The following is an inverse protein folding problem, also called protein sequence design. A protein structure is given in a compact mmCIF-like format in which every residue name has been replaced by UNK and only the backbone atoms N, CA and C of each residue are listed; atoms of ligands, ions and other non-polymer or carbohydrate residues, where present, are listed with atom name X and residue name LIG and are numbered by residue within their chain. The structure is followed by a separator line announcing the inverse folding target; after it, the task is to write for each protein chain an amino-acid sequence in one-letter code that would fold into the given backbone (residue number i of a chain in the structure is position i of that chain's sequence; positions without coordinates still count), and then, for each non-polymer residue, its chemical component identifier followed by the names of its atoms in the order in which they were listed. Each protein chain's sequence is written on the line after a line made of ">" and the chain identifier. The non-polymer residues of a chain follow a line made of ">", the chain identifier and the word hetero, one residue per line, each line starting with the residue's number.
data_IF_569642410225
#
_entry.id   IF_569642410225
#
_cell.length_a   1.000
_cell.length_b   1.000
_cell.length_c   1.000
_cell.angle_alpha   90.00
_cell.angle_beta   90.00
_cell.angle_gamma   90.00
#
_symmetry.space_group_name_H-M   'P 1'
#
loop_
_entity.id
_entity.type
_entity.pdbx_description
1 polymer ?
#
# COMPACT_ATOMS: atom_id res chain seq x y z
N UNK A 1 7.98 2.61 -1.35
CA UNK A 1 7.57 3.95 -0.53
C UNK A 1 5.85 4.16 -0.10
N UNK A 2 5.06 4.23 -1.15
CA UNK A 2 3.79 4.75 -0.78
C UNK A 2 3.05 3.60 0.39
N UNK A 3 2.98 2.36 -0.05
CA UNK A 3 2.75 1.44 0.85
C UNK A 3 2.90 0.97 2.29
N UNK A 4 4.52 0.92 1.95
CA UNK A 4 5.85 0.90 3.20
C UNK A 4 5.11 2.10 4.37
N UNK A 5 5.54 3.72 3.88
CA UNK A 5 4.66 4.30 4.98
C UNK A 5 4.02 4.45 5.29
N UNK A 6 2.82 3.64 4.69
CA UNK A 6 1.66 3.39 5.65
C UNK A 6 2.01 2.13 6.24
N UNK A 7 2.40 1.42 6.05
CA UNK A 7 2.91 0.43 6.90
C UNK A 7 3.64 1.08 7.94
N UNK A 8 4.45 1.27 8.06
CA UNK A 8 5.42 2.09 8.94
C UNK A 8 4.79 2.51 9.80
N UNK A 9 4.03 3.54 9.50
CA UNK A 9 2.92 3.88 10.39
C UNK A 9 1.55 3.33 11.48
N UNK A 10 1.30 2.40 10.49
CA UNK A 10 0.30 1.18 11.15
C UNK A 10 1.30 0.62 11.90
N UNK A 11 2.41 0.21 11.56
CA UNK A 11 3.25 -0.78 12.85
C UNK A 11 3.47 -0.05 14.19
N UNK A 12 4.05 1.25 14.05
CA UNK A 12 4.02 2.33 15.06
C UNK A 12 3.19 2.02 15.72
N UNK A 13 1.67 2.35 15.19
CA UNK A 13 0.23 2.72 15.94
C UNK A 13 0.03 1.49 16.54
N UNK A 14 0.16 0.57 15.76
CA UNK A 14 -0.70 -0.78 16.26
C UNK A 14 0.04 -1.82 17.43
N UNK A 15 1.25 -1.97 16.84
CA UNK A 15 2.36 -2.80 17.18
C UNK A 15 2.28 -4.08 16.42
N UNK A 16 2.01 -4.00 14.87
CA UNK A 16 1.57 -5.31 14.18
C UNK A 16 2.75 -5.28 12.96
N UNK A 17 3.04 -6.49 12.72
CA UNK A 17 4.05 -6.92 11.88
C UNK A 17 3.92 -7.38 10.46
N UNK A 18 2.29 -7.61 10.81
CA UNK A 18 1.34 -7.92 8.83
C UNK A 18 0.34 -7.13 8.90
N UNK A 19 0.31 -6.62 7.78
CA UNK A 19 -0.72 -5.32 7.60
C UNK A 19 -0.89 -6.17 6.14
N UNK A 20 -2.23 -6.61 5.95
CA UNK A 20 -2.80 -6.87 4.60
C UNK A 20 -3.53 -5.72 3.66
N UNK A 21 -2.89 -5.66 2.81
CA UNK A 21 -3.02 -4.07 1.60
C UNK A 21 -3.87 -4.99 0.45
N UNK A 22 -4.91 -4.50 0.33
CA UNK A 22 -5.56 -4.73 -0.94
C UNK A 22 -6.25 -3.61 -1.93
N UNK A 23 -6.61 -3.73 -2.90
CA UNK A 23 -6.79 -3.24 -3.74
C UNK A 23 -8.79 -2.27 -3.83
N UNK A 24 -9.03 -1.60 -3.66
CA UNK A 24 -10.59 -1.08 -2.99
C UNK A 24 -11.46 -1.50 -4.40
N UNK A 25 -12.93 -2.00 -4.24
CA UNK A 25 -13.46 -2.42 -5.69
C UNK A 25 -13.88 -1.30 -5.92
N UNK A 26 -13.95 -0.06 -5.83
CA UNK A 26 -13.93 1.07 -6.51
C UNK A 26 -12.84 2.03 -6.47
N UNK A 27 -12.45 3.17 -7.33
CA UNK A 27 -11.29 3.89 -7.10
C UNK A 27 -11.97 5.41 -6.42
N UNK A 28 -12.98 5.55 -6.01
CA UNK A 28 -13.72 7.01 -5.14
C UNK A 28 -13.40 6.72 -3.90
N UNK A 29 -13.21 5.34 -3.58
CA UNK A 29 -12.71 4.89 -2.20
C UNK A 29 -12.20 4.93 -2.05
N UNK A 30 -10.78 4.57 -2.62
CA UNK A 30 -9.09 4.53 -2.40
C UNK A 30 -8.41 4.32 -3.18
N UNK A 31 -7.27 4.77 -3.77
CA UNK A 31 -6.23 4.08 -4.46
C UNK A 31 -5.44 2.42 -3.68
N UNK A 32 -5.71 2.39 -2.70
CA UNK A 32 -5.58 0.65 -2.02
C UNK A 32 -6.66 0.84 -0.53
N UNK A 33 -6.45 -0.37 0.07
CA UNK A 33 -7.41 -0.49 1.25
C UNK A 33 -6.44 -1.75 2.03
N UNK A 34 -6.99 -1.75 3.62
CA UNK A 34 -6.73 -2.56 4.17
C UNK A 34 -7.36 -2.90 5.09
N UNK A 35 -8.13 -4.12 5.42
CA UNK A 35 -8.50 -5.11 6.35
C UNK A 35 -8.21 -4.79 7.74
N UNK A 36 -6.79 -4.37 8.43
CA UNK A 36 -6.47 -4.55 9.52
C UNK A 36 -7.49 -4.29 10.61
N UNK A 37 -8.03 -3.34 10.44
CA UNK A 37 -8.88 -3.51 11.61
C UNK A 37 -10.07 -4.51 11.68
N UNK A 38 -10.71 -5.30 10.77
CA UNK A 38 -11.12 -6.71 10.87
C UNK A 38 -10.15 -7.38 11.50
N UNK A 39 -8.96 -7.62 11.34
CA UNK A 39 -7.88 -8.12 12.01
C UNK A 39 -8.28 -8.15 13.42
N UNK A 40 -8.01 -7.61 13.98
CA UNK A 40 -7.36 -6.34 15.48
C UNK A 40 -8.99 -6.91 15.99
N UNK A 41 -10.45 -6.28 15.80
CA UNK A 41 -11.41 -6.73 15.88
C UNK A 41 -11.23 -8.16 16.93
N UNK A 42 -11.01 -9.02 16.87
CA UNK A 42 -11.17 -10.48 17.77
C UNK A 42 -10.53 -9.94 18.67
N UNK A 43 -9.05 -9.72 18.73
CA UNK A 43 -8.55 -9.09 19.49
C UNK A 43 -8.86 -8.45 20.84
N UNK A 44 -8.63 -7.28 20.12
CA UNK A 44 -9.44 -6.12 21.08
C UNK A 44 -10.75 -6.16 21.52
N UNK A 45 -11.96 -7.34 21.15
CA UNK A 45 -13.02 -7.21 21.42
C UNK A 45 -13.83 -5.97 21.32
N UNK A 46 -13.98 -5.69 20.10
CA UNK A 46 -13.95 -4.33 19.55
C UNK A 46 -14.52 -4.31 18.48
N UNK A 47 -15.60 -3.36 17.92
CA UNK A 47 -16.32 -3.36 16.55
C UNK A 47 -15.27 -2.73 15.57
N UNK A 48 -15.35 -3.46 14.66
CA UNK A 48 -13.73 -3.35 13.56
C UNK A 48 -14.12 -1.91 12.89
N UNK A 49 -15.83 -1.43 13.05
CA UNK A 49 -15.53 -0.11 11.90
C UNK A 49 -15.39 1.00 13.20
N UNK A 50 -15.01 0.70 14.39
CA UNK A 50 -14.70 1.61 15.45
C UNK A 50 -12.78 1.81 15.70
N UNK A 51 -12.82 0.41 15.83
CA UNK A 51 -11.24 0.48 15.30
C UNK A 51 -10.72 1.12 13.98
N UNK A 52 -11.44 1.21 12.89
CA UNK A 52 -10.89 1.89 12.15
C UNK A 52 -11.02 3.31 11.81
N UNK A 53 -12.26 3.86 12.16
CA UNK A 53 -12.54 5.23 12.47
C UNK A 53 -11.17 5.89 13.35
N UNK A 54 -10.97 4.98 15.11
CA UNK A 54 -9.72 5.41 15.27
C UNK A 54 -8.74 5.68 14.59
N UNK A 55 -8.18 4.87 14.16
CA UNK A 55 -7.06 4.20 13.39
C UNK A 55 -6.91 5.45 12.37
N UNK A 56 -8.08 5.70 11.46
CA UNK A 56 -8.39 6.78 10.73
C UNK A 56 -8.33 8.07 10.76
N UNK A 57 -8.98 8.44 12.07
CA UNK A 57 -8.70 9.91 13.35
C UNK A 57 -6.87 10.22 13.14
N UNK A 58 -6.26 8.98 14.02
CA UNK A 58 -4.89 8.88 14.19
C UNK A 58 -3.99 9.58 13.02
N UNK A 59 -4.19 8.65 11.68
CA UNK A 59 -3.32 8.95 10.64
C UNK A 59 -3.48 10.14 9.78
N UNK A 60 -4.90 10.39 9.95
CA UNK A 60 -5.28 12.09 9.38
C UNK A 60 -4.84 12.98 10.65
N UNK A 61 -5.01 12.83 11.55
CA UNK A 61 -4.14 13.67 12.15
C UNK A 61 -2.56 13.61 12.26
N UNK A 62 -1.58 12.85 11.51
CA UNK A 62 -0.63 13.13 11.03
C UNK A 62 -0.18 12.08 10.11
N UNK A 63 -0.24 12.13 8.84
CA UNK A 63 -0.65 12.00 7.62
C UNK A 63 0.85 11.30 7.27
N UNK A 64 0.47 9.84 6.92
CA UNK A 64 1.90 8.91 6.30
C UNK A 64 2.24 9.78 4.66
N UNK A 65 3.45 9.57 4.81
CA UNK A 65 3.91 10.52 3.38
C UNK A 65 2.95 9.56 2.27
N UNK A 66 3.20 10.89 1.40
CA UNK A 66 2.19 10.51 0.11
C UNK A 66 0.33 10.56 0.13
N UNK A 67 -0.10 10.53 1.46
CA UNK A 67 -1.53 10.39 1.48
C UNK A 67 -2.16 11.41 1.82
N UNK A 68 -3.29 11.28 1.09
CA UNK A 68 -3.89 12.98 1.28
C UNK A 68 -5.43 12.84 2.02
N UNK A 69 -5.55 11.47 2.06
CA UNK A 69 -7.02 11.09 2.90
C UNK A 69 -6.70 9.83 3.61
N UNK A 70 -6.74 9.29 4.46
CA UNK A 70 -7.21 7.79 5.09
C UNK A 70 -8.89 8.16 5.55
N UNK A 71 -9.93 6.89 5.02
CA UNK A 71 -11.42 6.98 5.15
C UNK A 71 -11.57 5.19 5.83
N UNK A 72 -12.73 5.30 6.08
CA UNK A 72 -13.32 3.71 6.38
C UNK A 72 -14.20 3.33 5.88
N UNK A 73 -14.26 2.08 5.64
CA UNK A 73 -15.95 1.63 4.87
C UNK A 73 -16.01 0.62 5.76
N UNK A 74 -17.72 0.16 5.67
CA UNK A 74 -17.84 -0.87 6.25
C UNK A 74 -17.38 -2.77 5.66
N UNK A 75 -17.28 -3.44 5.96
CA UNK A 75 -17.22 -3.81 7.68
C UNK A 75 -16.10 -3.37 8.52
N UNK A 76 -15.44 -2.60 7.99
CA UNK A 76 -13.92 -1.94 8.68
C UNK A 76 -12.60 -1.52 8.01
N UNK A 77 -13.01 -1.67 6.87
CA UNK A 77 -11.90 -1.29 5.61
C UNK A 77 -11.08 0.18 5.90
N UNK A 78 -10.42 0.06 6.47
CA UNK A 78 -9.36 1.78 6.33
C UNK A 78 -9.02 1.75 4.11
N UNK A 79 -9.28 3.01 4.26
CA UNK A 79 -8.98 2.92 2.45
C UNK A 79 -8.02 4.50 2.75
N UNK A 80 -6.99 4.16 1.58
CA UNK A 80 -6.18 5.44 1.30
C UNK A 80 -6.18 5.77 0.23
N UNK A 81 -6.01 7.24 0.24
CA UNK A 81 -6.00 7.90 -0.82
C UNK A 81 -4.56 8.88 -1.31
N UNK A 82 -4.04 8.72 -2.28
CA UNK A 82 -2.46 8.88 -2.72
C UNK A 82 -2.76 10.81 -3.12
N UNK A 83 -1.95 10.91 -2.06
CA UNK A 83 -1.30 12.71 -3.06
C UNK A 83 -0.42 12.24 -4.16
N UNK A 84 -1.59 12.01 -5.28
CA UNK A 84 -1.00 12.15 -6.64
C UNK A 84 -0.44 13.57 -6.83
N UNK A 85 -0.38 14.56 -6.87
CA UNK A 85 -0.06 15.90 -6.86
C UNK A 85 1.41 16.04 -6.61
N UNK A 86 1.56 15.49 -5.00
CA UNK A 86 3.08 15.60 -4.18
C UNK A 86 3.92 14.79 -4.52
N UNK A 87 3.52 13.39 -5.17
CA UNK A 87 4.15 12.14 -5.32
C UNK A 87 4.50 12.25 -6.73
N UNK A 88 3.45 13.08 -7.73
CA UNK A 88 4.13 13.30 -8.99
C UNK A 88 5.21 14.45 -8.83
N UNK A 89 5.11 14.94 -8.28
CA UNK A 89 6.32 16.21 -8.17
C UNK A 89 7.72 15.14 -7.30
N UNK A 90 7.90 14.66 -6.78
CA UNK A 90 8.95 13.64 -6.82
C UNK A 90 9.13 12.52 -7.81
N UNK A 91 8.38 12.01 -8.30
CA UNK A 91 8.19 11.15 -8.90
C UNK A 91 8.77 11.04 -10.43
N UNK A 92 8.45 11.94 -11.18
CA UNK A 92 8.94 12.42 -12.29
C UNK A 92 10.12 13.10 -12.62
N UNK A 93 10.77 13.79 -12.20
CA UNK A 93 12.14 14.08 -12.24
C UNK A 93 12.75 12.64 -11.83
N UNK A 94 12.56 11.58 -10.90
CA UNK A 94 13.29 10.43 -10.56
C UNK A 94 13.18 9.66 -12.20
N UNK A 95 11.91 9.68 -12.29
CA UNK A 95 11.87 8.92 -13.57
C UNK A 95 12.80 9.27 -14.40
N UNK A 96 12.75 10.37 -15.40
CA UNK A 96 13.57 11.12 -16.28
C UNK A 96 15.45 11.18 -15.78
N UNK A 97 15.25 11.18 -14.56
CA UNK A 97 17.03 11.51 -14.44
C UNK A 97 17.37 9.83 -14.60
N UNK A 98 16.47 8.81 -14.51
CA UNK A 98 16.89 7.39 -14.50
C UNK A 98 16.84 6.94 -15.67
N UNK A 99 15.81 7.27 -16.61
CA UNK A 99 15.86 6.94 -17.88
C UNK A 99 15.02 5.43 -18.05
N UNK A 100 16.01 5.36 -18.84
CA UNK A 100 16.01 3.54 -18.88
C UNK A 100 16.24 2.27 -18.14
N UNK A 101 16.82 2.96 -17.05
CA UNK A 101 17.10 2.14 -15.92
C UNK A 101 16.22 2.43 -14.45
N UNK A 102 14.96 3.32 -14.92
CA UNK A 102 14.17 3.35 -14.16
C UNK A 102 13.41 1.98 -14.35
N UNK A 103 13.10 1.64 -12.84
CA UNK A 103 12.09 0.36 -12.30
C UNK A 103 13.39 -0.71 -12.80
N UNK A 104 14.95 -0.90 -12.88
CA UNK A 104 15.67 -1.85 -12.83
C UNK A 104 15.73 -2.31 -11.42
N UNK A 105 16.29 -2.94 -10.29
CA UNK A 105 16.88 -3.50 -9.77
C UNK A 105 17.71 -2.96 -9.19
N UNK A 106 17.75 -2.45 -7.95
CA UNK A 106 19.24 -2.35 -7.27
C UNK A 106 20.49 -3.23 -7.02
N UNK A 107 19.45 -4.36 -6.98
CA UNK A 107 20.85 -5.76 -6.43
C UNK A 107 19.86 -7.02 -7.59
N UNK A 108 20.88 -6.81 -8.08
CA UNK A 108 20.98 -8.47 -8.98
C UNK A 108 21.44 -9.61 -8.13
N UNK A 109 20.39 -10.19 -7.59
CA UNK A 109 20.94 -11.42 -6.86
C UNK A 109 21.58 -12.16 -8.48
N UNK A 110 22.61 -13.04 -8.63
CA UNK A 110 23.00 -13.70 -9.69
C UNK A 110 21.93 -14.87 -9.24
N UNK A 111 21.12 -14.86 -9.63
CA UNK A 111 19.90 -16.22 -9.54
C UNK A 111 20.01 -16.93 -11.30
N UNK A 112 20.27 -18.38 -11.26
CA UNK A 112 20.48 -18.73 -12.74
C UNK A 112 18.87 -18.96 -13.18
N UNK A 113 17.91 -18.21 -13.96
CA UNK A 113 16.72 -18.35 -14.29
C UNK A 113 16.61 -19.03 -15.55
N UNK A 114 16.20 -20.32 -15.56
CA UNK A 114 15.73 -20.84 -17.12
C UNK A 114 14.60 -20.49 -17.05
N UNK A 115 14.03 -19.81 -18.59
CA UNK A 115 12.87 -19.27 -19.50
C UNK A 115 12.85 -20.22 -20.26
N UNK A 116 11.97 -21.41 -20.29
CA UNK A 116 11.62 -21.80 -21.53
C UNK A 116 10.33 -21.54 -22.09
N UNK A 117 10.16 -21.02 -23.44
CA UNK A 117 9.20 -20.52 -23.93
C UNK A 117 8.96 -20.73 -25.33
N UNK A 118 7.74 -20.86 -25.96
CA UNK A 118 7.54 -20.96 -27.51
C UNK A 118 7.77 -22.29 -28.05
N UNK A 119 8.37 -23.08 -27.78
CA UNK A 119 8.58 -24.59 -27.74
C UNK A 119 7.23 -25.37 -28.98
N UNK A 120 7.68 -24.18 -29.86
CA UNK A 120 7.01 -24.98 -31.47
C UNK A 120 7.52 -26.16 -31.70
N UNK A 121 6.53 -27.09 -32.31
CA UNK A 121 7.37 -28.07 -33.05
C UNK A 121 7.57 -27.83 -34.21
N UNK A 122 8.90 -28.68 -35.12
CA UNK A 122 9.07 -27.86 -36.19
C UNK A 122 8.52 -28.74 -37.16
N UNK A 123 7.44 -28.21 -37.75
CA UNK A 123 6.75 -28.93 -38.77
C UNK A 123 7.32 -28.40 -40.09
#
# INVERSE_FOLDING_TARGET
>A
MIREGVFNALKKYLGVEEIPFNIPPRREIGDFSSAIALSLAKERRRPPMEIAQEIARSLNANPPPFIREVSCTPPGYLNFKVDWPSLAKLLIPEILGQGDSFGKPSSLKKEKVFVEHTSVNPN
#
